data_IF_097129222948
#
_entry.id   IF_097129222948
#
_cell.length_a   1.000
_cell.length_b   1.000
_cell.length_c   1.000
_cell.angle_alpha   90.00
_cell.angle_beta   90.00
_cell.angle_gamma   90.00
#
_symmetry.space_group_name_H-M   'P 1'
#
loop_
_entity.id
_entity.type
_entity.pdbx_description
1 polymer ?
#
# COMPACT_ATOMS: atom_id res chain seq x y z
N UNK A 1 -11.14 -10.60 10.28
CA UNK A 1 -10.25 -9.91 9.19
C UNK A 1 -10.83 -9.39 8.31
N UNK A 2 -11.12 -8.68 7.69
CA UNK A 2 -11.98 -8.51 6.37
C UNK A 2 -10.70 -7.97 5.83
N UNK A 3 -10.16 -9.07 4.33
CA UNK A 3 -9.37 -8.80 3.73
C UNK A 3 -10.06 -7.39 2.72
N UNK A 4 -9.77 -6.11 2.96
CA UNK A 4 -10.04 -5.55 1.82
C UNK A 4 -8.95 -4.98 1.03
N UNK A 5 -8.89 -5.07 -0.33
CA UNK A 5 -8.53 -4.38 -1.75
C UNK A 5 -9.09 -3.41 -2.14
N UNK A 6 -8.51 -2.11 -1.70
CA UNK A 6 -9.39 -0.90 -2.24
C UNK A 6 -9.70 -0.68 -3.75
N UNK A 7 -10.74 -0.49 -4.21
CA UNK A 7 -10.35 -0.36 -5.84
C UNK A 7 -9.56 0.92 -5.76
N UNK A 8 -8.79 0.78 -7.57
CA UNK A 8 -7.41 1.63 -7.73
C UNK A 8 -7.95 3.12 -7.82
N UNK A 9 -8.86 3.51 -7.92
CA UNK A 9 -9.33 4.89 -7.87
C UNK A 9 -9.84 5.40 -6.83
N UNK A 10 -10.02 4.50 -5.56
CA UNK A 10 -10.22 4.69 -4.41
C UNK A 10 -8.74 5.09 -3.82
N UNK A 11 -7.98 4.26 -4.41
CA UNK A 11 -6.36 4.17 -3.49
C UNK A 11 -5.44 5.67 -4.37
N UNK A 12 -5.96 5.52 -5.07
CA UNK A 12 -5.11 6.70 -5.39
C UNK A 12 -5.74 8.25 -4.99
N UNK A 13 -6.81 8.56 -4.85
CA UNK A 13 -7.47 9.31 -3.76
C UNK A 13 -7.05 9.95 -2.38
N UNK A 14 -6.97 8.22 -1.76
CA UNK A 14 -6.23 8.04 -0.42
C UNK A 14 -4.85 8.62 -0.57
N UNK A 15 -3.75 8.23 -1.56
CA UNK A 15 -2.45 8.83 -1.59
C UNK A 15 -2.40 9.88 -1.64
N UNK A 16 -3.04 11.10 -2.13
CA UNK A 16 -3.20 12.16 -2.31
C UNK A 16 -3.05 13.06 -1.17
N UNK A 17 -3.88 12.40 0.00
CA UNK A 17 -3.92 13.26 1.04
C UNK A 17 -3.39 12.55 2.54
N UNK A 18 -3.19 11.07 2.23
CA UNK A 18 -3.15 10.69 3.50
C UNK A 18 -1.85 9.91 4.07
N UNK A 19 -1.28 9.55 2.84
CA UNK A 19 0.20 8.61 2.84
C UNK A 19 1.91 9.11 2.29
N UNK A 20 1.98 10.51 3.73
CA UNK A 20 2.96 10.89 3.64
C UNK A 20 4.27 9.93 4.08
N UNK A 21 4.66 9.67 4.33
CA UNK A 21 5.78 8.39 3.90
C UNK A 21 6.01 7.41 2.57
N UNK A 22 7.25 8.08 2.06
CA UNK A 22 7.31 7.75 0.69
C UNK A 22 7.31 6.39 0.02
N UNK A 23 8.02 5.16 1.32
CA UNK A 23 8.34 4.17 1.17
C UNK A 23 7.05 3.36 1.59
N UNK A 24 6.03 3.61 1.86
CA UNK A 24 4.45 3.20 2.41
C UNK A 24 3.79 3.12 0.53
N UNK A 25 3.75 5.02 0.16
CA UNK A 25 3.44 5.05 -0.93
C UNK A 25 3.81 4.27 -2.68
N UNK A 26 5.06 4.16 -2.35
CA UNK A 26 5.56 3.14 -3.13
C UNK A 26 4.94 2.04 -3.02
N UNK A 27 5.13 0.82 -2.10
CA UNK A 27 4.71 0.01 -1.61
C UNK A 27 3.33 -0.10 -2.67
N UNK A 28 2.54 0.69 -2.29
CA UNK A 28 1.13 0.89 -2.72
C UNK A 28 0.74 0.98 -4.37
N UNK A 29 1.55 1.72 -4.69
CA UNK A 29 1.35 2.17 -5.86
C UNK A 29 1.85 0.90 -7.00
N UNK A 30 3.06 0.36 -6.33
CA UNK A 30 3.27 -0.80 -7.25
C UNK A 30 2.62 -1.92 -6.99
N UNK A 31 2.16 -2.22 -6.15
CA UNK A 31 1.21 -3.37 -5.76
C UNK A 31 -0.25 -3.20 -6.28
N UNK A 32 -0.67 -1.78 -6.11
CA UNK A 32 -2.19 -1.89 -6.77
C UNK A 32 -3.13 -0.52 -7.67
N UNK A 33 -1.27 0.11 -8.24
CA UNK A 33 -2.05 1.17 -9.72
C UNK A 33 -1.12 1.20 -10.11
N UNK A 34 0.43 0.59 -10.19
CA UNK A 34 1.51 0.25 -11.58
C UNK A 34 0.50 -1.00 -12.53
N UNK A 35 0.51 -0.48 -13.30
CA UNK A 35 0.03 -1.53 -15.01
C UNK A 35 0.21 -3.11 -14.48
N UNK A 36 -0.93 -4.14 -13.34
CA UNK A 36 -0.81 -5.45 -13.00
C UNK A 36 -0.20 -5.39 -11.75
N UNK A 37 -1.12 -6.05 -11.01
CA UNK A 37 -1.04 -6.35 -9.50
C UNK A 37 0.30 -7.08 -9.29
N UNK A 38 1.27 -6.42 -8.83
CA UNK A 38 2.81 -7.32 -8.72
C UNK A 38 2.61 -8.12 -6.88
N UNK A 39 3.33 -8.82 -7.10
CA UNK A 39 4.04 -9.95 -5.85
C UNK A 39 4.30 -9.22 -5.21
N UNK A 40 3.84 -9.50 -3.93
CA UNK A 40 5.05 -9.05 -2.65
C UNK A 40 6.14 -9.31 -2.43
N UNK A 41 6.54 -10.29 -3.04
CA UNK A 41 8.33 -10.86 -3.51
C UNK A 41 8.84 -10.33 -4.24
N UNK A 42 8.52 -9.78 -5.62
CA UNK A 42 8.77 -8.72 -6.13
C UNK A 42 9.08 -7.57 -5.81
N UNK A 43 7.91 -6.82 -5.21
CA UNK A 43 8.11 -5.41 -4.71
C UNK A 43 9.19 -5.18 -3.39
N UNK A 44 9.27 -6.27 -2.58
CA UNK A 44 10.11 -6.46 -1.48
C UNK A 44 11.71 -6.51 -2.20
N UNK A 45 11.61 -7.36 -3.21
CA UNK A 45 13.25 -7.58 -3.96
C UNK A 45 13.61 -6.03 -4.47
N UNK A 46 12.68 -5.61 -5.09
CA UNK A 46 12.94 -4.64 -6.17
C UNK A 46 13.42 -3.21 -5.20
N UNK A 47 12.99 -3.62 -3.81
CA UNK A 47 13.12 -2.16 -3.07
C UNK A 47 14.45 -2.31 -1.94
N UNK A 48 14.49 -3.58 -1.88
CA UNK A 48 15.45 -4.41 -1.24
C UNK A 48 15.23 -4.34 0.19
N UNK A 49 14.19 -4.69 0.95
CA UNK A 49 13.44 -4.18 1.94
C UNK A 49 13.74 -5.38 2.74
N UNK A 50 13.87 -5.56 4.08
CA UNK A 50 13.87 -6.72 4.99
C UNK A 50 12.59 -7.16 4.71
N UNK A 51 12.06 -8.46 5.05
CA UNK A 51 10.68 -8.69 5.11
C UNK A 51 9.98 -8.27 6.32
N UNK A 52 10.62 -8.37 7.56
CA UNK A 52 9.34 -7.83 8.28
C UNK A 52 9.32 -6.18 8.38
N UNK A 53 10.01 -5.69 7.63
CA UNK A 53 9.66 -4.01 7.73
C UNK A 53 8.58 -4.08 6.49
N UNK A 54 9.23 -4.86 5.80
CA UNK A 54 7.99 -4.56 4.18
C UNK A 54 6.48 -4.70 5.02
N UNK A 55 6.01 -6.22 5.61
CA UNK A 55 5.00 -6.06 6.28
C UNK A 55 4.25 -5.13 6.68
N UNK A 56 5.19 -4.98 7.54
CA UNK A 56 5.01 -3.29 8.81
C UNK A 56 4.50 -2.34 8.57
N UNK A 57 5.37 -2.14 6.74
CA UNK A 57 4.98 -0.36 5.99
C UNK A 57 4.16 -1.09 5.44
N UNK A 58 3.66 -2.07 4.97
CA UNK A 58 2.49 -2.53 3.83
C UNK A 58 1.18 -2.31 4.86
N UNK A 59 1.04 -2.86 6.04
CA UNK A 59 -0.05 -2.99 7.12
C UNK A 59 0.00 -1.38 7.33
N UNK A 60 1.10 -0.88 7.64
CA UNK A 60 0.15 0.57 7.98
C UNK A 60 -0.18 1.51 6.54
N UNK A 61 0.54 1.37 5.63
CA UNK A 61 -0.22 2.01 4.44
C UNK A 61 -1.91 1.45 4.47
N UNK A 62 -1.95 0.66 4.49
CA UNK A 62 -3.56 -0.01 4.29
C UNK A 62 -4.44 0.58 5.24
N UNK A 63 -3.59 0.69 6.68
CA UNK A 63 -4.68 1.14 7.97
C UNK A 63 -4.65 2.66 7.84
N UNK A 64 -3.73 3.37 7.15
CA UNK A 64 -3.48 5.00 6.55
C UNK A 64 -5.07 4.93 5.53
N UNK A 65 -4.94 4.08 4.62
CA UNK A 65 -5.66 4.42 3.10
C UNK A 65 -7.57 3.92 4.11
N UNK A 66 -7.64 2.87 5.00
CA UNK A 66 -8.65 2.56 5.55
C UNK A 66 -9.20 3.81 6.72
N UNK A 67 -8.54 4.34 7.17
CA UNK A 67 -8.98 5.47 7.87
C UNK A 67 -9.30 6.55 6.87
N UNK A 68 -8.44 6.84 6.11
CA UNK A 68 -8.72 7.89 5.45
C UNK A 68 -10.00 7.69 4.49
N UNK A 69 -10.39 6.87 4.12
CA UNK A 69 -11.61 6.30 3.81
C UNK A 69 -13.29 6.09 4.60
N UNK A 70 -12.76 6.53 5.69
CA UNK A 70 -13.36 6.46 6.65
C UNK A 70 -14.07 4.44 6.96
N UNK A 71 -13.02 3.46 6.34
CA UNK A 71 -13.88 2.32 6.25
C UNK A 71 -13.55 1.77 7.81
N UNK A 72 -12.81 2.32 8.71
CA UNK A 72 -12.35 1.89 10.16
C UNK A 72 -12.49 3.34 11.14
#
# INVERSE_FOLDING_TARGET
MIIFAPEPKQIKRALEHSLVNIQQKEIIERKYLKNGVMSDKTIKAQMMLANDWYYFQKKNAIMTIATALRII
#
